data_IF_212665520666
#
_entry.id   IF_212665520666
#
_cell.length_a   1.000
_cell.length_b   1.000
_cell.length_c   1.000
_cell.angle_alpha   90.00
_cell.angle_beta   90.00
_cell.angle_gamma   90.00
#
_symmetry.space_group_name_H-M   'P 1'
#
loop_
_entity.id
_entity.type
_entity.pdbx_description
1 polymer ?
#
# COMPACT_ATOMS: atom_id res chain seq x y z
N UNK A 1 -46.73 -3.91 35.86
CA UNK A 1 -45.08 -3.43 35.83
C UNK A 1 -44.12 -4.04 35.62
N UNK A 2 -44.13 -5.20 36.05
CA UNK A 2 -43.25 -5.75 35.97
C UNK A 2 -42.93 -6.55 34.24
N UNK A 3 -43.68 -6.83 33.73
CA UNK A 3 -44.09 -6.47 32.55
C UNK A 3 -43.58 -6.03 31.27
N UNK A 4 -43.02 -4.76 31.83
CA UNK A 4 -42.83 -3.14 30.88
C UNK A 4 -41.97 -3.06 31.10
N UNK A 5 -40.97 -3.88 32.14
CA UNK A 5 -39.55 -3.22 31.76
C UNK A 5 -38.52 -5.00 32.07
N UNK A 6 -39.39 -6.11 31.38
CA UNK A 6 -39.00 -6.80 30.38
C UNK A 6 -39.13 -6.51 29.02
N UNK A 7 -39.92 -5.72 28.33
CA UNK A 7 -40.03 -4.87 27.03
C UNK A 7 -39.15 -4.44 27.02
N UNK A 8 -38.53 -3.35 28.07
CA UNK A 8 -37.64 -1.73 27.51
C UNK A 8 -36.21 -2.63 27.63
N UNK A 9 -36.00 -3.73 28.37
CA UNK A 9 -34.81 -4.57 28.45
C UNK A 9 -34.65 -5.33 27.46
N UNK A 10 -35.21 -5.66 26.82
CA UNK A 10 -35.34 -6.27 25.25
C UNK A 10 -35.06 -5.41 23.92
N UNK A 11 -35.34 -4.40 24.21
CA UNK A 11 -35.22 -3.14 23.42
C UNK A 11 -33.80 -2.69 23.52
N UNK A 12 -33.34 -2.47 24.19
CA UNK A 12 -31.94 -1.73 24.73
C UNK A 12 -30.97 -2.81 24.29
N UNK A 13 -31.53 -4.05 24.09
CA UNK A 13 -30.37 -5.43 24.20
C UNK A 13 -30.37 -5.42 22.28
N UNK A 14 -31.71 -4.45 21.85
CA UNK A 14 -31.52 -4.97 20.08
C UNK A 14 -30.72 -3.73 19.63
N UNK A 15 -30.99 -2.26 20.11
CA UNK A 15 -30.67 -1.17 19.82
C UNK A 15 -28.84 -1.36 20.41
N UNK A 16 -28.04 -1.61 20.73
CA UNK A 16 -26.81 -2.39 21.17
C UNK A 16 -26.18 -3.07 19.85
N UNK A 17 -26.88 -3.80 19.48
CA UNK A 17 -26.53 -5.29 18.42
C UNK A 17 -26.05 -4.29 17.21
N UNK A 18 -26.75 -2.89 17.07
CA UNK A 18 -26.71 -3.03 15.26
C UNK A 18 -25.80 -1.44 15.53
N UNK A 19 -24.61 -1.67 16.10
CA UNK A 19 -23.76 -0.83 15.13
C UNK A 19 -22.94 -1.70 14.35
N UNK A 20 -23.21 -1.33 13.03
CA UNK A 20 -22.21 -2.39 11.96
C UNK A 20 -20.83 -1.69 12.04
N UNK A 21 -20.27 -2.87 12.64
CA UNK A 21 -18.37 -3.09 12.37
C UNK A 21 -18.11 -1.71 12.89
N UNK A 22 -17.52 -0.83 13.64
CA UNK A 22 -16.57 0.13 13.16
C UNK A 22 -15.36 -0.43 12.88
N UNK A 23 -15.55 -0.93 11.69
CA UNK A 23 -14.18 -1.22 10.79
C UNK A 23 -13.21 -0.09 10.81
N UNK A 24 -11.89 -0.42 11.56
CA UNK A 24 -11.01 -0.36 11.43
C UNK A 24 -10.52 0.50 9.92
N UNK A 25 -10.73 1.70 9.49
CA UNK A 25 -10.58 2.27 8.82
C UNK A 25 -8.58 1.65 8.33
N UNK A 26 -8.67 1.28 7.02
CA UNK A 26 -7.68 1.19 6.73
C UNK A 26 -6.35 1.82 6.51
N UNK A 27 -5.70 1.62 6.79
CA UNK A 27 -4.39 3.12 7.05
C UNK A 27 -3.92 2.96 5.91
N UNK A 28 -3.83 4.38 4.74
CA UNK A 28 -3.18 4.11 3.83
C UNK A 28 -1.82 4.48 3.96
N UNK A 29 -0.63 4.65 2.87
CA UNK A 29 0.23 5.57 2.78
C UNK A 29 1.47 4.79 3.10
N UNK A 30 2.58 5.61 3.43
CA UNK A 30 4.01 4.43 3.84
C UNK A 30 3.92 3.99 5.49
N UNK A 31 3.13 4.41 6.62
CA UNK A 31 2.69 4.12 7.70
C UNK A 31 1.34 3.10 7.65
N UNK A 32 0.80 3.05 6.25
CA UNK A 32 -0.29 1.97 6.58
C UNK A 32 -0.64 0.72 7.07
N UNK A 33 -1.22 -0.17 6.74
CA UNK A 33 -1.20 -1.46 6.90
C UNK A 33 -1.01 -2.33 5.29
N UNK A 34 0.32 -3.08 6.08
CA UNK A 34 0.70 -3.79 5.19
C UNK A 34 -0.03 -4.52 4.14
N UNK A 35 -0.41 -4.31 2.64
CA UNK A 35 -1.50 -5.04 1.67
C UNK A 35 -0.86 -6.26 1.49
N UNK A 36 0.43 -6.80 1.43
CA UNK A 36 1.43 -7.56 0.67
C UNK A 36 2.91 -7.10 0.56
N UNK A 37 3.25 -8.13 0.69
CA UNK A 37 4.59 -8.05 0.07
C UNK A 37 5.28 -7.89 -1.38
N UNK A 38 6.37 -7.59 -1.57
CA UNK A 38 6.79 -8.09 -3.20
C UNK A 38 7.67 -8.76 -2.83
N UNK A 39 8.24 -9.70 -3.71
CA UNK A 39 9.23 -10.45 -3.64
C UNK A 39 9.68 -10.79 -5.08
N UNK A 40 11.34 -10.22 -4.83
CA UNK A 40 12.08 -10.34 -6.31
C UNK A 40 11.12 -10.07 -7.27
N UNK A 41 10.22 -8.81 -7.29
CA UNK A 41 9.50 -8.38 -8.38
C UNK A 41 10.14 -7.92 -9.70
N UNK A 42 9.85 -8.34 -11.01
CA UNK A 42 10.39 -7.77 -11.52
C UNK A 42 9.85 -6.18 -12.59
N UNK A 43 10.72 -5.43 -12.64
CA UNK A 43 9.84 -4.13 -13.08
C UNK A 43 10.65 -3.13 -13.20
N UNK A 44 10.60 -1.92 -13.54
CA UNK A 44 11.32 -1.16 -14.20
C UNK A 44 11.33 0.20 -13.16
N UNK A 45 12.53 0.73 -12.27
CA UNK A 45 12.33 1.66 -11.53
C UNK A 45 12.87 3.17 -12.49
N UNK A 46 12.23 3.94 -12.03
CA UNK A 46 11.91 5.67 -12.43
C UNK A 46 12.43 6.24 -10.99
N UNK A 47 13.44 7.26 -11.30
CA UNK A 47 13.30 8.14 -10.22
C UNK A 47 14.31 9.32 -10.16
N UNK A 48 13.84 10.45 -9.39
CA UNK A 48 14.61 12.04 -9.93
C UNK A 48 15.15 12.31 -8.70
N UNK A 49 16.79 12.89 -8.58
CA UNK A 49 17.40 12.75 -7.34
C UNK A 49 17.21 14.37 -6.58
N UNK A 50 16.85 15.02 -7.64
CA UNK A 50 16.78 16.33 -7.29
C UNK A 50 15.40 16.47 -6.87
N UNK A 51 14.32 15.68 -6.72
CA UNK A 51 13.02 16.01 -6.18
C UNK A 51 12.65 14.93 -5.44
N UNK A 52 13.67 13.94 -5.10
CA UNK A 52 13.42 12.70 -3.87
C UNK A 52 12.26 12.14 -4.44
N UNK A 53 11.97 11.42 -5.66
CA UNK A 53 11.14 10.82 -6.12
C UNK A 53 11.05 9.61 -6.67
N UNK A 54 10.64 8.69 -6.30
CA UNK A 54 10.87 7.58 -6.94
C UNK A 54 9.66 6.39 -7.24
N UNK A 55 9.30 5.98 -8.70
CA UNK A 55 8.18 4.79 -8.46
C UNK A 55 8.94 3.42 -9.24
N UNK A 56 8.38 2.45 -9.10
CA UNK A 56 8.51 1.11 -9.92
C UNK A 56 7.54 0.62 -10.44
N UNK A 57 7.72 -0.08 -10.92
CA UNK A 57 6.59 -0.54 -12.21
C UNK A 57 6.50 -1.87 -12.91
N UNK A 58 6.68 -2.99 -12.04
CA UNK A 58 6.01 -4.05 -12.43
C UNK A 58 5.80 -4.42 -13.76
N UNK A 59 6.33 -5.49 -14.24
CA UNK A 59 6.62 -6.16 -15.77
C UNK A 59 4.96 -6.77 -16.29
N UNK A 60 5.26 -7.93 -15.18
CA UNK A 60 3.81 -8.82 -15.06
C UNK A 60 2.41 -8.57 -14.13
N UNK A 61 2.48 -7.07 -13.80
CA UNK A 61 1.56 -6.28 -12.86
C UNK A 61 0.67 -5.20 -13.20
N UNK A 62 -0.40 -4.93 -13.62
CA UNK A 62 -0.83 -3.69 -13.54
C UNK A 62 -1.12 -2.97 -12.25
N UNK A 63 0.46 -1.70 -11.78
CA UNK A 63 -0.03 -1.36 -11.29
C UNK A 63 1.79 -0.43 -10.77
N UNK A 64 1.48 0.57 -9.67
CA UNK A 64 1.95 1.52 -9.75
C UNK A 64 2.96 1.55 -8.89
N UNK A 65 3.79 1.62 -8.14
CA UNK A 65 4.27 1.51 -6.32
C UNK A 65 5.53 2.87 -6.59
N UNK A 66 4.82 3.84 -6.25
CA UNK A 66 5.42 4.99 -5.23
C UNK A 66 6.64 4.81 -4.40
N UNK A 67 7.35 4.76 -4.14
CA UNK A 67 8.38 4.67 -3.07
C UNK A 67 8.53 5.23 -1.88
N UNK A 68 8.21 4.87 -1.01
CA UNK A 68 8.23 5.38 0.30
C UNK A 68 9.93 6.04 0.55
N UNK A 69 9.79 7.37 1.23
CA UNK A 69 10.85 7.73 1.67
C UNK A 69 11.96 7.57 0.46
N UNK A 70 11.78 7.86 -0.31
CA UNK A 70 12.42 7.99 -1.58
C UNK A 70 13.90 8.45 -1.38
N UNK A 71 14.32 9.75 -0.85
CA UNK A 71 15.32 10.28 -0.62
C UNK A 71 16.62 9.39 0.47
N UNK A 72 16.09 8.29 1.70
CA UNK A 72 16.27 7.78 2.21
C UNK A 72 17.09 6.78 1.25
N UNK A 73 16.44 6.32 0.65
CA UNK A 73 16.76 4.70 -0.38
C UNK A 73 17.40 5.40 -1.65
N UNK A 74 17.96 6.18 -1.93
CA UNK A 74 17.97 6.87 -3.08
C UNK A 74 19.63 6.71 -3.66
N UNK A 75 20.58 6.15 -2.57
CA UNK A 75 21.61 5.75 -2.72
C UNK A 75 21.53 3.75 -3.28
N UNK A 76 20.28 3.23 -2.82
CA UNK A 76 20.27 1.97 -3.50
C UNK A 76 19.68 2.00 -5.01
N UNK A 77 18.91 3.51 -5.58
CA UNK A 77 18.48 3.84 -6.54
C UNK A 77 19.69 3.85 -8.03
N UNK A 78 19.98 4.99 -7.46
CA UNK A 78 20.97 5.57 -8.52
C UNK A 78 21.99 4.75 -9.06
N UNK A 79 22.67 3.55 -8.76
CA UNK A 79 23.41 3.15 -9.14
C UNK A 79 22.70 2.28 -10.76
N UNK A 80 21.32 2.15 -10.45
CA UNK A 80 20.68 1.83 -11.94
C UNK A 80 20.18 2.85 -12.55
N UNK A 81 20.40 2.45 -13.62
CA UNK A 81 20.21 3.42 -15.20
C UNK A 81 18.63 3.75 -15.32
N UNK A 82 18.23 5.18 -15.53
CA UNK A 82 16.86 5.16 -15.58
C UNK A 82 15.65 4.53 -16.50
N UNK A 83 15.10 3.61 -15.83
CA UNK A 83 14.67 2.72 -17.05
C UNK A 83 14.76 1.24 -16.73
N UNK A 84 15.60 1.23 -16.31
CA UNK A 84 16.36 -0.22 -16.09
C UNK A 84 15.50 -1.49 -15.71
N UNK A 85 15.40 -2.65 -15.99
CA UNK A 85 14.77 -3.67 -15.63
C UNK A 85 15.39 -4.06 -14.15
N UNK A 86 14.98 -4.18 -12.91
CA UNK A 86 15.39 -4.89 -11.62
C UNK A 86 14.62 -5.77 -11.28
N UNK A 87 14.83 -6.94 -10.16
CA UNK A 87 14.16 -7.09 -9.08
C UNK A 87 13.60 -6.31 -7.84
N UNK A 88 12.79 -6.46 -7.03
CA UNK A 88 12.94 -5.36 -6.11
C UNK A 88 11.98 -6.72 -5.53
N UNK A 89 12.32 -6.36 -4.02
CA UNK A 89 11.61 -6.64 -2.26
C UNK A 89 11.12 -5.37 -1.71
N UNK A 90 10.28 -5.69 -0.98
CA UNK A 90 9.60 -4.80 -0.13
C UNK A 90 8.04 -4.89 0.34
N UNK A 91 7.56 -3.89 1.30
CA UNK A 91 6.23 -4.59 1.61
C UNK A 91 5.32 -3.02 0.63
N UNK A 92 3.99 -3.41 0.38
CA UNK A 92 3.14 -2.53 -0.47
C UNK A 92 2.31 -2.41 0.79
N UNK A 93 1.39 -0.96 0.48
CA UNK A 93 0.69 -0.48 1.12
C UNK A 93 -0.54 0.26 0.08
N UNK A 94 -1.61 0.26 0.82
CA UNK A 94 -2.80 1.37 -0.22
C UNK A 94 -1.98 2.75 -0.63
N UNK A 95 -2.32 3.30 -1.62
CA UNK A 95 -1.78 4.63 -1.86
C UNK A 95 -3.83 5.17 -1.21
N UNK A 96 -2.92 6.28 -0.52
CA UNK A 96 -4.45 7.12 -0.04
C UNK A 96 -5.02 7.88 -1.18
N UNK A 97 -4.67 7.86 -2.40
CA UNK A 97 -5.06 8.50 -3.11
C UNK A 97 -5.87 7.91 -3.49
N UNK A 98 -6.13 6.54 -3.58
CA UNK A 98 -7.43 5.70 -3.85
C UNK A 98 -8.95 6.10 -3.22
N UNK A 99 -8.12 6.94 -1.51
CA UNK A 99 -9.75 7.03 -0.75
C UNK A 99 -10.64 8.14 -1.52
N UNK A 100 -9.43 8.95 -2.11
CA UNK A 100 -10.43 10.36 -2.91
C UNK A 100 -10.58 9.96 -4.45
N UNK A 101 -10.60 8.86 -4.82
CA UNK A 101 -10.39 8.37 -6.16
C UNK A 101 -10.04 6.96 -6.61
N UNK A 102 -11.37 6.21 -6.60
CA UNK A 102 -11.63 5.17 -6.81
C UNK A 102 -11.05 4.35 -8.18
N UNK A 103 -10.39 5.27 -9.09
CA UNK A 103 -9.92 4.63 -10.20
C UNK A 103 -8.48 4.53 -10.04
N UNK A 104 -8.05 4.80 -8.79
CA UNK A 104 -6.35 4.76 -8.44
C UNK A 104 -5.93 3.20 -7.92
N UNK A 105 -7.39 2.60 -8.19
CA UNK A 105 -6.77 1.29 -7.43
C UNK A 105 -5.44 0.44 -7.53
N UNK A 106 -5.05 0.50 -8.60
CA UNK A 106 -4.04 -0.11 -9.13
C UNK A 106 -2.49 0.70 -8.47
N UNK A 107 -2.70 2.14 -7.73
CA UNK A 107 -1.47 2.66 -7.37
C UNK A 107 -0.98 2.00 -5.68
N UNK A 108 0.20 1.90 -5.62
CA UNK A 108 0.53 1.43 -4.23
C UNK A 108 2.01 2.29 -3.61
N UNK A 109 2.16 2.53 -2.45
CA UNK A 109 3.06 2.69 -1.85
C UNK A 109 3.95 1.48 -1.37
N UNK A 110 5.51 1.65 -1.78
CA UNK A 110 6.56 0.55 -1.69
C UNK A 110 7.24 0.76 -0.70
N UNK A 111 7.38 0.47 0.67
CA UNK A 111 8.69 0.35 1.64
C UNK A 111 9.73 -0.80 0.80
N UNK A 112 10.82 0.09 0.03
CA UNK A 112 12.03 -0.69 -0.52
C UNK A 112 12.67 -1.25 0.86
N UNK A 113 12.85 -2.87 0.57
CA UNK A 113 14.04 -3.32 1.28
C UNK A 113 15.32 -3.95 0.52
N UNK A 114 14.84 -4.30 -0.70
CA UNK A 114 16.05 -4.35 -1.31
C UNK A 114 15.38 -4.26 -2.52
N UNK A 115 16.67 -4.03 -3.96
CA UNK A 115 16.83 -3.88 -5.25
C UNK A 115 17.78 -4.46 -5.91
N UNK A 116 17.60 -5.38 -6.90
CA UNK A 116 19.23 -6.12 -7.91
C UNK A 116 18.94 -5.97 -9.31
N UNK A 117 20.08 -5.93 -9.73
CA UNK A 117 19.92 -6.38 -11.40
C UNK A 117 18.93 -7.86 -11.57
N UNK A 118 18.19 -7.34 -12.70
CA UNK A 118 17.73 -8.99 -13.19
C UNK A 118 18.59 -9.02 -14.17
N UNK A 119 19.09 -10.69 -13.97
CA UNK A 119 20.44 -10.90 -14.62
C UNK A 119 19.79 -11.66 -15.67
N UNK A 120 18.42 -12.16 -15.76
CA UNK A 120 17.59 -12.69 -16.46
C UNK A 120 17.34 -12.48 -18.22
N UNK A 121 17.55 -10.82 -17.67
CA UNK A 121 16.83 -10.04 -19.43
C UNK A 121 18.13 -9.80 -20.02
N UNK A 122 18.30 -11.18 -20.82
CA UNK A 122 19.38 -10.74 -21.92
C UNK A 122 18.27 -11.39 -23.39
#
# INVERSE_FOLDING_TARGET
>A
MRKLYKFIFIIGILVFSSQPGCKKQPKCGCDGDVRFPLVETSGTIIYNVETSYAKFQPTDIYSTFEICDAGEVMDMLTPFEQGETVLVSGDAYDDCYKMVNPYAYANYMLRLTEIKKDEFDN
#
